data_IF_298660420989
#
_entry.id   IF_298660420989
#
_cell.length_a   1.000
_cell.length_b   1.000
_cell.length_c   1.000
_cell.angle_alpha   90.00
_cell.angle_beta   90.00
_cell.angle_gamma   90.00
#
_symmetry.space_group_name_H-M   'P 1'
#
loop_
_entity.id
_entity.type
_entity.pdbx_description
1 polymer ?
#
# COMPACT_ATOMS: atom_id res chain seq x y z
N UNK A 1 -2.89 4.67 7.37
CA UNK A 1 -1.13 4.38 7.67
C UNK A 1 -1.22 4.59 8.97
N UNK A 2 -2.13 5.10 10.17
CA UNK A 2 -2.45 5.08 11.60
C UNK A 2 -1.64 6.09 12.27
N UNK A 3 -1.74 6.84 11.52
CA UNK A 3 -0.81 7.80 12.30
C UNK A 3 -1.53 8.75 13.20
N UNK A 4 -0.86 9.40 14.12
CA UNK A 4 -1.90 10.16 15.67
C UNK A 4 -3.24 11.07 14.82
N UNK A 5 -4.15 11.12 15.20
CA UNK A 5 -5.72 12.14 14.43
C UNK A 5 -5.46 11.70 13.20
N UNK A 6 -5.11 10.94 12.30
CA UNK A 6 -5.08 10.80 10.64
C UNK A 6 -3.98 11.53 10.16
N UNK A 7 -2.81 11.90 10.93
CA UNK A 7 -1.90 12.78 10.48
C UNK A 7 -0.63 11.46 9.31
N UNK A 8 0.47 11.83 8.73
CA UNK A 8 1.29 10.87 8.55
C UNK A 8 2.13 10.37 9.78
N UNK A 9 2.42 9.47 9.22
CA UNK A 9 3.32 8.13 9.92
C UNK A 9 4.51 8.55 10.01
N UNK A 10 5.48 8.54 11.50
CA UNK A 10 7.21 8.64 11.26
C UNK A 10 7.46 9.34 10.00
N UNK A 11 8.48 9.24 9.24
CA UNK A 11 9.49 10.07 8.61
C UNK A 11 8.65 10.78 6.99
N UNK A 12 7.66 10.07 7.01
CA UNK A 12 6.86 10.61 5.66
C UNK A 12 6.07 11.89 5.75
N UNK A 13 6.58 12.77 6.03
CA UNK A 13 5.54 14.39 6.06
C UNK A 13 4.75 14.50 4.86
N UNK A 14 3.00 14.26 5.28
CA UNK A 14 2.43 14.94 3.78
C UNK A 14 1.65 13.28 3.38
N UNK A 15 2.28 12.71 3.43
CA UNK A 15 1.59 11.00 3.39
C UNK A 15 0.73 10.58 4.07
N UNK A 16 -0.55 10.20 3.60
CA UNK A 16 -2.15 9.74 4.67
C UNK A 16 -1.93 8.98 4.13
N UNK A 17 -2.42 8.02 3.17
CA UNK A 17 -2.58 7.19 2.69
C UNK A 17 -1.97 6.00 2.45
N UNK A 18 -1.97 5.00 1.99
CA UNK A 18 -1.11 3.53 1.43
C UNK A 18 -2.06 2.86 0.73
N UNK A 19 -1.46 2.34 -0.60
CA UNK A 19 -1.54 1.66 -1.13
C UNK A 19 -2.15 -0.18 -0.69
N UNK A 20 -2.92 -0.79 -0.83
CA UNK A 20 -3.74 -2.09 -0.47
C UNK A 20 -3.55 -3.03 -1.42
N UNK A 21 -4.10 -2.92 -2.96
CA UNK A 21 -4.78 -3.93 -3.92
C UNK A 21 -4.18 -2.99 -5.32
N UNK A 22 -3.41 -3.53 -5.93
CA UNK A 22 -3.07 -2.87 -7.29
C UNK A 22 -3.53 -3.64 -8.26
N UNK A 23 -4.58 -3.31 -9.41
CA UNK A 23 -5.32 -3.74 -10.34
C UNK A 23 -6.26 -4.99 -9.91
N UNK A 24 -6.42 -5.27 -8.38
CA UNK A 24 -7.48 -5.93 -8.23
C UNK A 24 -6.80 -7.03 -7.18
N UNK A 25 -5.72 -6.86 -7.23
CA UNK A 25 -4.34 -8.29 -6.61
C UNK A 25 -3.89 -7.18 -5.39
N UNK A 26 -3.40 -8.07 -4.09
CA UNK A 26 -3.21 -7.44 -3.33
C UNK A 26 -1.66 -7.31 -3.28
N UNK A 27 -1.28 -6.42 -2.86
CA UNK A 27 0.29 -5.74 -3.06
C UNK A 27 1.16 -6.86 -2.09
N UNK A 28 0.62 -7.03 -1.24
CA UNK A 28 1.05 -7.96 -0.28
C UNK A 28 1.69 -9.50 -1.26
N UNK A 29 0.47 -9.73 -1.52
CA UNK A 29 0.62 -10.99 -2.58
C UNK A 29 1.73 -10.85 -4.00
N UNK A 30 1.61 -9.58 -4.32
CA UNK A 30 2.66 -9.15 -5.47
C UNK A 30 3.71 -9.31 -4.86
N UNK A 31 4.37 -8.46 -3.66
CA UNK A 31 5.74 -8.29 -2.92
C UNK A 31 6.02 -9.91 -2.76
N UNK A 32 5.29 -10.61 -2.36
CA UNK A 32 5.50 -12.28 -1.53
C UNK A 32 5.80 -12.93 -3.21
N UNK A 33 5.56 -12.54 -4.71
CA UNK A 33 5.78 -13.39 -5.52
C UNK A 33 4.62 -14.07 -5.24
N UNK A 34 3.59 -14.60 -4.41
CA UNK A 34 2.57 -15.28 -4.83
C UNK A 34 1.82 -15.25 -6.06
N UNK A 35 1.48 -14.34 -6.15
CA UNK A 35 0.69 -14.04 -7.87
C UNK A 35 1.47 -12.50 -8.02
N UNK A 36 1.26 -12.75 -10.00
CA UNK A 36 2.04 -11.95 -10.80
C UNK A 36 0.88 -10.99 -10.71
N UNK A 37 1.40 -9.67 -11.36
CA UNK A 37 0.62 -8.56 -11.66
C UNK A 37 0.13 -8.75 -12.76
N UNK A 38 -1.28 -8.82 -12.98
CA UNK A 38 -1.97 -8.61 -13.86
C UNK A 38 -1.96 -7.58 -15.01
N UNK A 39 -1.32 -8.19 -16.21
CA UNK A 39 -0.75 -6.85 -17.30
C UNK A 39 -1.62 -7.23 -17.95
N UNK A 40 -2.83 -6.11 -18.37
CA UNK A 40 -3.88 -6.05 -19.27
C UNK A 40 -3.37 -4.49 -19.75
#
# INVERSE_FOLDING_TARGET
IGGAKGRAVGDLPGVRWRVVKVNGVSLHALIAGKVEKPMR
#
